data_IF_412263852613
#
_entry.id   IF_412263852613
#
_cell.length_a   1.000
_cell.length_b   1.000
_cell.length_c   1.000
_cell.angle_alpha   90.00
_cell.angle_beta   90.00
_cell.angle_gamma   90.00
#
_symmetry.space_group_name_H-M   'P 1'
#
loop_
_entity.id
_entity.type
_entity.pdbx_description
1 polymer ?
#
# COMPACT_ATOMS: atom_id res chain seq x y z
N UNK A 1 -33.28 2.72 6.49
CA UNK A 1 -32.27 3.98 5.75
C UNK A 1 -31.30 3.10 6.43
N UNK A 2 -30.63 2.13 6.44
CA UNK A 2 -29.58 1.76 7.38
C UNK A 2 -28.26 2.31 5.57
N UNK A 3 -27.86 3.00 5.97
CA UNK A 3 -26.57 3.86 5.03
C UNK A 3 -26.87 5.24 4.48
N UNK A 4 -28.11 5.90 4.37
CA UNK A 4 -27.88 7.18 4.10
C UNK A 4 -26.77 7.89 4.27
N UNK A 5 -26.50 8.91 4.00
CA UNK A 5 -25.17 10.23 4.48
C UNK A 5 -26.39 10.87 5.32
N UNK A 6 -25.63 11.22 6.47
CA UNK A 6 -26.17 12.67 7.16
C UNK A 6 -25.94 13.47 7.23
N UNK A 7 -26.55 14.87 7.75
CA UNK A 7 -25.39 16.16 7.80
C UNK A 7 -24.37 16.56 8.32
N UNK A 8 -24.02 15.50 8.91
CA UNK A 8 -22.49 15.18 9.57
C UNK A 8 -21.79 14.64 9.24
N UNK A 9 -21.73 13.63 8.60
CA UNK A 9 -21.40 12.70 7.72
C UNK A 9 -20.24 13.50 6.84
N UNK A 10 -18.67 12.95 7.32
CA UNK A 10 -17.65 13.89 6.26
C UNK A 10 -17.52 13.45 5.12
N UNK A 11 -17.03 14.37 4.23
CA UNK A 11 -17.13 13.63 2.74
C UNK A 11 -16.17 14.32 2.49
N UNK A 12 -14.78 13.62 1.28
CA UNK A 12 -14.02 14.18 0.72
C UNK A 12 -14.32 14.64 -0.71
N UNK A 13 -13.26 15.11 -1.75
CA UNK A 13 -12.86 15.11 -2.83
C UNK A 13 -12.72 13.93 -3.46
N UNK A 14 -13.41 12.76 -4.52
CA UNK A 14 -13.00 11.68 -5.30
C UNK A 14 -11.37 11.88 -5.90
N UNK A 15 -10.69 13.17 -6.30
CA UNK A 15 -9.90 13.49 -6.41
C UNK A 15 -8.57 12.93 -5.17
N UNK A 16 -8.87 12.99 -4.21
CA UNK A 16 -7.90 13.58 -3.05
C UNK A 16 -8.07 12.29 -1.96
N UNK A 17 -9.29 12.19 -1.52
CA UNK A 17 -9.56 11.02 -0.54
C UNK A 17 -8.82 9.99 -0.21
N UNK A 18 -8.53 9.47 -1.98
CA UNK A 18 -7.39 8.24 -1.83
C UNK A 18 -5.56 8.50 -1.75
N UNK A 19 -5.79 10.14 -1.67
CA UNK A 19 -4.03 10.59 -1.45
C UNK A 19 -4.13 11.24 -0.05
N UNK A 20 -5.00 10.91 0.93
CA UNK A 20 -4.95 11.52 2.58
C UNK A 20 -5.59 13.27 2.34
N UNK A 21 -6.56 13.23 1.24
CA UNK A 21 -6.99 14.64 0.84
C UNK A 21 -7.75 14.89 2.41
N UNK A 22 -7.91 15.96 2.99
CA UNK A 22 -8.92 16.52 3.79
C UNK A 22 -10.27 16.61 3.02
N UNK A 23 -11.39 16.46 4.30
CA UNK A 23 -12.50 16.74 4.02
C UNK A 23 -12.98 17.69 3.45
N UNK A 24 -13.87 18.15 2.33
CA UNK A 24 -14.20 19.12 2.18
C UNK A 24 -15.46 19.51 2.61
N UNK A 25 -16.01 18.71 3.75
CA UNK A 25 -17.71 19.16 4.58
C UNK A 25 -17.90 17.97 5.76
N UNK A 26 -18.96 18.26 6.38
CA UNK A 26 -19.49 19.36 6.58
C UNK A 26 -18.50 20.84 7.54
N UNK A 27 -18.45 21.56 6.42
CA UNK A 27 -17.25 22.54 7.63
C UNK A 27 -17.58 23.13 8.74
N UNK A 28 -19.07 22.99 9.19
CA UNK A 28 -19.24 23.28 10.79
C UNK A 28 -18.92 22.29 11.79
N UNK A 29 -18.56 21.15 11.01
CA UNK A 29 -17.79 19.88 11.94
C UNK A 29 -16.48 20.53 12.36
N UNK A 30 -15.87 21.17 11.39
CA UNK A 30 -14.44 21.51 11.28
C UNK A 30 -13.43 20.13 10.54
N UNK A 31 -14.56 20.07 9.56
CA UNK A 31 -14.10 18.44 8.77
C UNK A 31 -12.61 19.41 7.84
N UNK A 32 -12.53 20.17 7.41
CA UNK A 32 -11.39 20.71 6.48
C UNK A 32 -9.95 20.52 6.89
N UNK A 33 -10.01 20.28 8.47
CA UNK A 33 -8.86 19.47 9.72
C UNK A 33 -8.71 18.39 9.28
N UNK A 34 -9.78 17.48 8.92
CA UNK A 34 -9.38 16.11 8.92
C UNK A 34 -9.12 15.22 7.47
N UNK A 35 -8.45 14.50 7.28
CA UNK A 35 -7.58 13.57 6.52
C UNK A 35 -8.37 12.33 5.98
N UNK A 36 -8.41 11.76 5.36
CA UNK A 36 -8.66 10.43 5.16
C UNK A 36 -8.00 9.56 5.63
N UNK A 37 -6.30 9.67 6.38
CA UNK A 37 -5.50 9.03 7.09
C UNK A 37 -5.99 9.21 8.28
N UNK A 38 -6.23 9.75 8.90
CA UNK A 38 -7.13 10.56 10.22
C UNK A 38 -8.04 9.70 10.82
N UNK A 39 -9.11 9.40 9.48
CA UNK A 39 -9.88 8.32 9.22
C UNK A 39 -9.55 7.07 9.83
N UNK A 40 -8.32 6.80 8.90
CA UNK A 40 -7.72 5.25 9.00
C UNK A 40 -7.27 5.38 10.85
N UNK A 41 -6.62 6.02 11.24
CA UNK A 41 -6.24 5.92 12.41
C UNK A 41 -7.22 5.93 13.63
N UNK A 42 -8.33 6.96 13.71
CA UNK A 42 -9.69 6.72 13.83
C UNK A 42 -10.28 5.21 14.44
N UNK A 43 -9.97 4.78 12.84
CA UNK A 43 -11.04 3.43 12.63
C UNK A 43 -9.93 2.20 13.40
N UNK A 44 -8.49 2.24 13.27
CA UNK A 44 -7.64 1.64 13.95
C UNK A 44 -7.49 1.62 15.59
N UNK A 45 -7.81 2.93 16.20
CA UNK A 45 -7.80 3.07 17.83
C UNK A 45 -9.27 2.49 18.06
N UNK A 46 -10.13 2.53 17.21
CA UNK A 46 -11.93 1.71 17.34
C UNK A 46 -11.69 0.21 17.48
N UNK A 47 -10.84 -0.21 16.57
CA UNK A 47 -10.57 -1.69 16.69
C UNK A 47 -9.80 -2.33 17.92
N UNK A 48 -9.27 -1.61 18.37
CA UNK A 48 -8.11 -1.78 19.24
C UNK A 48 -8.97 -1.98 20.43
N UNK A 49 -9.89 -0.48 20.70
CA UNK A 49 -10.78 -0.50 21.70
C UNK A 49 -11.92 -1.61 21.72
N UNK A 50 -12.35 -2.03 21.06
CA UNK A 50 -13.82 -3.08 20.35
C UNK A 50 -13.30 -3.98 21.26
N UNK A 51 -11.76 -4.54 20.34
CA UNK A 51 -11.40 -6.11 20.79
C UNK A 51 -10.06 -5.51 21.15
N UNK A 52 -10.12 -6.16 22.60
CA UNK A 52 -8.64 -5.80 22.89
C UNK A 52 -7.61 -7.35 23.25
N UNK A 53 -8.34 -8.11 22.79
CA UNK A 53 -7.25 -9.21 22.37
C UNK A 53 -6.72 -8.98 21.15
N UNK A 54 -6.97 -8.33 20.05
CA UNK A 54 -6.63 -8.01 18.54
C UNK A 54 -5.02 -8.10 18.60
N UNK A 55 -4.66 -8.99 17.82
CA UNK A 55 -3.31 -9.11 17.77
C UNK A 55 -2.85 -8.43 16.44
N UNK A 56 -3.52 -8.75 15.29
CA UNK A 56 -3.06 -8.08 14.10
C UNK A 56 -4.29 -7.10 13.64
N UNK A 57 -4.06 -6.16 12.86
CA UNK A 57 -4.65 -5.35 12.09
C UNK A 57 -4.36 -5.19 10.60
N UNK A 58 -5.17 -5.68 9.60
CA UNK A 58 -4.50 -5.97 8.25
C UNK A 58 -5.23 -4.98 7.49
N UNK A 59 -4.30 -3.80 6.84
CA UNK A 59 -5.31 -2.89 5.78
C UNK A 59 -4.70 -3.50 4.32
N UNK A 60 -6.00 -4.12 3.93
CA UNK A 60 -5.64 -4.33 2.25
C UNK A 60 -6.21 -3.52 1.20
N UNK A 61 -5.57 -3.19 0.14
CA UNK A 61 -5.99 -2.43 -0.55
C UNK A 61 -5.69 -3.15 -2.44
N UNK A 62 -6.76 -2.61 -2.86
CA UNK A 62 -6.60 -3.20 -4.56
C UNK A 62 -6.69 -2.03 -5.35
N UNK A 63 -5.24 -1.63 -6.38
CA UNK A 63 -6.14 -0.96 -7.42
C UNK A 63 -5.99 0.84 -6.48
N UNK A 64 -7.08 1.53 -6.64
CA UNK A 64 -6.46 2.90 -5.85
C UNK A 64 -6.51 2.99 -4.09
N UNK A 65 -7.14 1.76 -3.78
CA UNK A 65 -7.39 1.37 -2.50
C UNK A 65 -6.03 0.93 -2.34
N UNK A 66 -5.10 0.27 -3.00
CA UNK A 66 -3.67 -0.24 -2.44
C UNK A 66 -2.74 1.31 -2.58
N UNK A 67 -3.16 1.85 -3.75
CA UNK A 67 -2.31 3.37 -3.55
C UNK A 67 -2.85 4.35 -2.28
N UNK A 68 -3.83 4.13 -1.52
CA UNK A 68 -4.15 4.56 -0.26
C UNK A 68 -3.46 4.00 1.11
N UNK A 69 -3.41 2.59 0.40
CA UNK A 69 -2.55 1.95 2.05
C UNK A 69 -1.08 2.08 1.89
N UNK A 70 -0.57 2.28 0.79
CA UNK A 70 0.97 2.85 0.47
C UNK A 70 0.59 4.05 1.36
N UNK A 71 0.24 4.90 0.63
CA UNK A 71 0.31 6.58 1.38
C UNK A 71 0.22 6.29 2.52
N UNK A 72 -0.85 5.86 3.40
CA UNK A 72 -1.30 5.85 4.38
C UNK A 72 0.34 5.28 5.54
N UNK A 73 0.43 4.24 5.05
CA UNK A 73 2.12 3.29 5.31
C UNK A 73 2.98 4.50 5.34
N UNK A 74 3.23 5.26 4.69
CA UNK A 74 4.30 5.91 4.35
C UNK A 74 3.98 7.53 5.03
N UNK A 75 2.98 7.76 5.31
CA UNK A 75 2.20 9.49 5.95
C UNK A 75 2.19 8.66 7.42
N UNK A 76 1.73 7.84 8.06
CA UNK A 76 1.31 7.52 9.14
C UNK A 76 2.25 7.88 10.31
N UNK A 77 1.72 8.85 11.08
CA UNK A 77 3.10 9.72 12.25
C UNK A 77 3.63 8.36 13.36
N UNK A 78 4.70 9.04 13.30
CA UNK A 78 5.35 8.28 14.76
C UNK A 78 4.73 8.86 15.91
N UNK A 79 4.48 7.53 16.93
CA UNK A 79 3.78 8.26 18.17
C UNK A 79 2.97 7.47 18.31
N UNK A 80 2.39 6.70 17.18
CA UNK A 80 0.72 6.72 16.94
C UNK A 80 1.34 4.73 17.73
N UNK A 81 1.21 3.95 18.43
CA UNK A 81 1.68 3.21 18.66
C UNK A 81 0.75 2.17 18.69
N UNK A 82 0.39 1.10 18.20
CA UNK A 82 -0.68 0.72 18.30
C UNK A 82 -0.36 -1.23 18.76
N UNK A 83 -1.46 -1.28 19.41
CA UNK A 83 -0.98 -2.48 20.43
C UNK A 83 -1.24 -3.80 19.62
N UNK A 84 -2.40 -3.61 18.54
CA UNK A 84 -1.88 -4.81 17.63
C UNK A 84 -0.88 -4.48 16.26
N UNK A 85 -0.24 -5.41 16.19
CA UNK A 85 0.63 -5.37 14.26
C UNK A 85 -0.20 -4.99 13.21
N UNK A 86 0.36 -3.93 13.11
CA UNK A 86 -0.30 -3.38 11.49
C UNK A 86 0.26 -4.40 10.14
N UNK A 87 0.03 -4.54 9.40
CA UNK A 87 -0.17 -5.44 8.32
C UNK A 87 -0.32 -4.97 6.73
N UNK A 88 0.17 -4.05 5.69
CA UNK A 88 -0.27 -3.54 4.74
C UNK A 88 -0.08 -3.88 3.95
N UNK A 89 -1.03 -4.21 3.00
CA UNK A 89 -1.59 -5.47 1.77
C UNK A 89 -1.55 -4.21 0.76
N UNK A 90 -0.71 -4.10 -0.45
CA UNK A 90 -0.69 -3.36 -1.45
C UNK A 90 -0.64 -3.99 -2.71
N UNK A 91 -1.73 -4.57 -3.28
CA UNK A 91 -2.30 -5.30 -4.40
C UNK A 91 -2.55 -4.45 -6.02
N UNK A 92 -1.84 -4.20 -6.97
CA UNK A 92 -2.03 -3.51 -7.95
C UNK A 92 -2.27 -2.26 -7.61
N UNK A 93 -1.49 -1.46 -7.33
CA UNK A 93 -1.90 -0.03 -7.37
C UNK A 93 -1.32 0.70 -8.65
N UNK A 94 -2.41 1.41 -9.30
CA UNK A 94 -2.01 2.18 -10.22
C UNK A 94 -0.77 2.92 -10.37
N UNK A 95 -0.43 3.40 -9.07
CA UNK A 95 0.72 4.86 -9.21
C UNK A 95 1.47 4.36 -7.71
N UNK A 96 2.90 5.10 -7.47
CA UNK A 96 2.89 5.26 -5.85
C UNK A 96 3.91 6.27 -5.44
N UNK A 97 3.44 6.62 -4.33
CA UNK A 97 4.39 7.18 -3.96
C UNK A 97 5.97 7.44 -3.82
N UNK A 98 6.58 8.05 -4.89
CA UNK A 98 8.15 7.39 -5.45
C UNK A 98 9.23 7.75 -4.40
N UNK A 99 10.20 6.83 -4.23
CA UNK A 99 11.43 7.73 -2.96
C UNK A 99 12.43 8.21 -3.42
N UNK A 100 12.50 8.43 -4.58
CA UNK A 100 13.25 9.33 -5.18
C UNK A 100 12.63 10.14 -6.52
N UNK A 101 13.14 10.94 -6.59
CA UNK A 101 13.34 11.59 -8.37
C UNK A 101 12.91 10.88 -9.20
N UNK A 102 14.42 10.34 -9.41
CA UNK A 102 14.61 9.29 -10.71
C UNK A 102 13.39 8.19 -10.94
N UNK A 103 13.00 8.16 -12.00
CA UNK A 103 11.93 7.78 -12.70
C UNK A 103 12.92 6.22 -13.76
N UNK A 104 11.92 5.16 -13.07
CA UNK A 104 12.12 4.13 -14.50
C UNK A 104 11.48 4.21 -16.06
N UNK A 105 11.00 5.43 -16.34
CA UNK A 105 10.51 5.62 -17.71
C UNK A 105 11.26 7.48 -17.61
N UNK A 106 11.49 7.46 -19.01
CA UNK A 106 12.19 9.24 -18.91
C UNK A 106 11.06 10.08 -18.74
N UNK A 107 11.42 11.40 -18.32
CA UNK A 107 10.74 12.36 -17.92
C UNK A 107 10.65 13.35 -18.52
N UNK A 108 9.58 13.75 -19.68
CA UNK A 108 9.75 15.03 -20.12
C UNK A 108 9.31 16.15 -18.95
N UNK A 109 9.85 17.18 -18.36
CA UNK A 109 9.71 17.82 -17.19
C UNK A 109 8.73 18.99 -17.69
N UNK A 110 8.95 19.32 -19.15
CA UNK A 110 7.92 20.33 -19.78
C UNK A 110 6.45 19.68 -19.52
N UNK A 111 6.24 18.34 -20.06
CA UNK A 111 5.31 17.58 -20.09
C UNK A 111 4.32 17.63 -19.17
N UNK A 112 5.10 17.05 -18.61
CA UNK A 112 5.16 16.43 -17.02
C UNK A 112 5.37 16.91 -15.67
N UNK A 113 5.38 18.70 -15.27
CA UNK A 113 6.49 19.12 -14.18
C UNK A 113 5.91 18.51 -12.83
N UNK A 114 4.56 17.90 -12.66
CA UNK A 114 3.92 17.02 -11.45
C UNK A 114 4.45 16.08 -11.24
N UNK A 115 4.96 15.24 -11.99
CA UNK A 115 5.62 13.91 -12.13
C UNK A 115 6.39 14.03 -10.41
N UNK A 116 6.99 14.45 -9.87
CA UNK A 116 7.71 13.91 -8.83
C UNK A 116 6.54 15.45 -7.47
N UNK A 117 5.63 15.54 -7.74
CA UNK A 117 4.91 16.08 -6.59
C UNK A 117 4.18 15.21 -6.14
N UNK A 118 3.18 15.44 -4.67
CA UNK A 118 2.29 14.75 -4.09
C UNK A 118 1.03 14.45 -4.83
N UNK A 119 0.55 13.52 -5.75
CA UNK A 119 1.14 11.93 -4.71
C UNK A 119 2.14 11.19 -4.97
N UNK A 120 2.51 11.26 -6.26
CA UNK A 120 3.64 10.88 -6.54
C UNK A 120 5.28 11.10 -6.66
N UNK A 121 5.68 11.83 -5.88
CA UNK A 121 6.50 12.33 -4.47
C UNK A 121 6.68 13.49 -4.14
N UNK A 122 7.58 13.93 -3.78
CA UNK A 122 8.10 15.06 -3.20
C UNK A 122 8.87 16.29 -3.36
N UNK A 123 8.95 16.83 -4.79
CA UNK A 123 9.56 17.58 -5.03
C UNK A 123 8.27 19.19 -4.46
N UNK A 124 8.99 20.46 -4.36
CA UNK A 124 8.71 21.44 -4.13
C UNK A 124 7.75 22.13 -5.12
N UNK A 125 6.93 23.11 -5.02
CA UNK A 125 6.28 23.30 -3.47
C UNK A 125 5.49 22.27 -3.08
N UNK A 126 6.03 21.38 -1.83
CA UNK A 126 4.81 20.39 -1.16
C UNK A 126 3.42 20.30 -1.10
N UNK A 127 3.12 19.75 -1.11
CA UNK A 127 1.43 20.01 -0.64
C UNK A 127 1.21 18.25 -0.23
N UNK A 128 2.03 17.47 0.39
CA UNK A 128 1.59 16.33 1.41
C UNK A 128 0.06 16.95 2.58
N UNK A 129 -0.36 16.30 2.84
CA UNK A 129 -1.73 16.11 3.57
C UNK A 129 -1.34 16.89 4.94
N UNK A 130 -2.23 17.99 5.67
CA UNK A 130 -1.52 18.12 7.19
C UNK A 130 -1.30 17.33 8.11
N UNK A 131 -1.62 16.05 7.75
CA UNK A 131 -1.46 15.63 8.61
C UNK A 131 -0.39 14.52 8.66
N UNK A 132 0.58 15.12 7.78
CA UNK A 132 1.86 14.26 7.74
C UNK A 132 3.22 15.58 7.19
N UNK A 133 2.75 16.55 7.27
CA UNK A 133 3.47 17.91 7.15
C UNK A 133 4.67 18.13 8.32
N UNK A 134 4.17 17.82 9.42
CA UNK A 134 4.91 18.08 10.38
C UNK A 134 6.13 17.09 10.28
N UNK A 135 5.61 15.65 10.21
CA UNK A 135 6.44 14.87 10.09
C UNK A 135 7.81 14.73 8.78
N UNK A 136 6.86 14.99 7.60
CA UNK A 136 8.38 15.47 6.58
C UNK A 136 9.43 16.53 6.86
N UNK A 137 8.78 17.93 6.92
CA UNK A 137 9.51 18.86 7.78
C UNK A 137 10.85 18.18 8.54
N UNK A 138 10.43 17.13 9.64
CA UNK A 138 11.24 16.58 10.25
C UNK A 138 12.31 15.67 10.19
N UNK A 139 11.41 14.30 9.26
CA UNK A 139 12.58 13.74 8.32
C UNK A 139 13.04 13.76 7.42
N UNK A 140 12.52 14.54 6.52
CA UNK A 140 12.42 14.29 4.97
C UNK A 140 11.60 13.13 4.17
N UNK A 141 12.13 13.61 2.97
CA UNK A 141 11.53 12.21 2.27
C UNK A 141 12.30 10.88 2.61
N UNK A 142 13.45 10.83 2.43
CA UNK A 142 13.94 9.90 2.87
C UNK A 142 13.85 9.24 3.84
N UNK A 143 13.65 10.20 5.23
CA UNK A 143 13.14 9.50 6.49
C UNK A 143 11.36 9.15 6.38
N UNK A 144 11.25 9.43 5.90
CA UNK A 144 9.91 9.31 5.29
C UNK A 144 9.53 7.99 5.01
N UNK A 145 10.43 7.05 4.03
CA UNK A 145 10.52 5.75 3.40
C UNK A 145 11.17 4.73 4.18
N UNK A 146 12.52 5.38 5.15
CA UNK A 146 13.08 4.71 5.98
C UNK A 146 12.21 4.16 6.69
N UNK A 147 11.29 5.00 7.42
CA UNK A 147 10.29 4.31 8.32
C UNK A 147 9.12 3.76 7.64
N UNK A 148 8.77 4.24 6.34
CA UNK A 148 7.95 2.77 5.61
C UNK A 148 8.56 1.62 6.17
N UNK A 149 9.58 1.34 5.26
CA UNK A 149 10.68 -0.05 5.11
C UNK A 149 10.33 -0.71 6.55
N UNK A 150 10.41 -0.06 8.06
CA UNK A 150 10.70 -0.75 9.42
C UNK A 150 9.00 -1.33 9.19
N UNK A 151 7.92 -1.27 8.40
CA UNK A 151 6.43 -1.42 8.91
C UNK A 151 6.47 -2.94 7.85
N UNK A 152 5.31 -3.89 8.59
CA UNK A 152 5.23 -5.21 7.74
C UNK A 152 3.94 -4.72 6.39
N UNK A 153 4.81 -4.72 5.04
CA UNK A 153 4.47 -4.35 4.18
C UNK A 153 4.53 -5.72 3.17
N UNK A 154 3.41 -5.85 2.25
CA UNK A 154 3.52 -6.62 1.38
C UNK A 154 2.87 -6.37 0.16
N UNK A 155 3.68 -6.22 -0.99
CA UNK A 155 3.43 -6.13 -2.34
C UNK A 155 2.73 -7.03 -3.19
N UNK A 156 1.89 -7.17 -3.75
CA UNK A 156 1.51 -8.19 -4.29
C UNK A 156 0.85 -7.59 -5.79
N UNK A 157 1.18 -8.44 -6.73
CA UNK A 157 1.19 -8.12 -8.55
C UNK A 157 0.67 -9.14 -8.99
N UNK A 158 -0.28 -8.72 -9.70
CA UNK A 158 -1.00 -9.97 -10.74
C UNK A 158 0.15 -10.51 -11.85
N UNK A 159 0.45 -11.63 -12.06
CA UNK A 159 1.13 -11.75 -13.09
C UNK A 159 0.40 -11.36 -14.89
N UNK A 160 -0.59 -10.82 -14.47
CA UNK A 160 -1.55 -10.57 -15.54
C UNK A 160 -1.99 -8.73 -16.03
N UNK A 161 -1.55 -8.07 -14.71
CA UNK A 161 -2.01 -6.65 -14.66
C UNK A 161 -1.21 -5.89 -15.46
N UNK A 162 -1.02 -5.97 -17.33
CA UNK A 162 -0.22 -5.00 -18.01
C UNK A 162 -1.25 -3.94 -18.35
N UNK A 163 -2.12 -3.70 -18.00
CA UNK A 163 -3.40 -3.05 -18.28
C UNK A 163 -2.51 -1.40 -17.91
N UNK A 164 -2.30 -0.09 -18.54
CA UNK A 164 -1.26 1.44 -17.67
C UNK A 164 -2.82 1.76 -17.00
N UNK A 165 -3.73 1.56 -17.06
CA UNK A 165 -4.99 2.07 -16.44
C UNK A 165 -4.45 3.44 -16.02
N UNK A 166 -4.23 4.41 -16.59
CA UNK A 166 -4.69 5.99 -16.49
C UNK A 166 -3.59 6.50 -18.01
N UNK A 167 -3.91 7.31 -18.57
CA UNK A 167 -3.20 8.25 -19.13
C UNK A 167 -2.22 9.76 -18.61
N UNK A 168 -2.49 9.73 -17.27
CA UNK A 168 -1.48 10.73 -16.45
C UNK A 168 -0.10 10.27 -16.85
N UNK A 169 0.54 11.77 -17.04
CA UNK A 169 2.25 11.34 -17.44
C UNK A 169 2.96 10.73 -15.76
N UNK A 170 1.99 11.20 -14.91
CA UNK A 170 3.10 11.11 -13.53
C UNK A 170 3.11 9.75 -13.54
N UNK A 171 1.77 9.06 -13.35
CA UNK A 171 2.28 7.66 -13.32
C UNK A 171 3.00 6.47 -14.22
N UNK A 172 2.98 7.05 -15.47
CA UNK A 172 3.42 6.84 -16.78
C UNK A 172 5.07 6.46 -16.20
N UNK A 173 5.55 8.01 -15.33
CA UNK A 173 7.31 8.14 -15.44
C UNK A 173 7.72 6.59 -14.43
N UNK A 174 6.57 6.20 -13.80
CA UNK A 174 7.07 4.92 -12.88
C UNK A 174 6.51 3.50 -13.64
N UNK A 175 6.74 3.57 -14.99
CA UNK A 175 6.35 2.30 -15.97
C UNK A 175 5.43 2.17 -16.48
N UNK A 176 5.17 1.22 -17.60
CA UNK A 176 4.10 1.03 -18.93
C UNK A 176 2.33 0.94 -18.12
N UNK A 177 2.51 -0.17 -17.88
CA UNK A 177 1.22 -0.78 -16.53
C UNK A 177 1.81 -0.93 -15.45
N UNK A 178 0.31 -1.23 -14.41
CA UNK A 178 1.14 -1.56 -12.83
C UNK A 178 1.63 -2.90 -12.38
N UNK A 179 1.85 -3.86 -13.30
CA UNK A 179 2.66 -5.02 -12.76
C UNK A 179 4.41 -4.25 -12.94
N UNK A 180 4.59 -3.46 -14.08
CA UNK A 180 5.65 -2.93 -14.56
C UNK A 180 6.22 -1.96 -13.10
N UNK A 181 4.84 -1.26 -12.91
CA UNK A 181 5.15 0.03 -11.82
C UNK A 181 5.64 -0.47 -10.42
N UNK A 182 4.85 -1.76 -9.79
CA UNK A 182 5.21 -2.39 -9.08
C UNK A 182 6.52 -2.85 -9.06
N UNK A 183 7.19 -3.44 -9.71
CA UNK A 183 8.26 -3.90 -9.87
C UNK A 183 9.29 -2.92 -9.77
N UNK A 184 9.34 -1.73 -10.70
CA UNK A 184 9.89 -0.73 -10.30
C UNK A 184 9.94 0.19 -9.54
N UNK A 185 8.86 0.47 -8.61
CA UNK A 185 9.09 0.98 -7.18
C UNK A 185 9.49 0.40 -6.45
N UNK A 186 9.50 -1.22 -6.10
CA UNK A 186 10.07 -2.37 -4.98
C UNK A 186 11.33 -1.73 -5.10
N UNK A 187 12.32 -1.78 -6.62
CA UNK A 187 13.41 -1.89 -6.78
C UNK A 187 13.85 -0.68 -6.24
N UNK A 188 12.98 0.52 -6.13
CA UNK A 188 13.37 2.38 -5.82
C UNK A 188 13.41 2.30 -4.56
N UNK A 189 12.68 1.64 -3.84
CA UNK A 189 12.59 1.16 -2.34
C UNK A 189 13.83 0.76 -1.59
N UNK A 190 13.90 -0.58 -2.79
CA UNK A 190 15.55 -1.18 -2.05
C UNK A 190 16.60 -0.41 -2.30
N UNK A 191 16.80 -0.07 -3.05
CA UNK A 191 17.73 1.07 -2.98
C UNK A 191 17.83 2.54 -2.34
N UNK A 192 16.43 2.84 -2.00
CA UNK A 192 16.58 3.99 -0.81
C UNK A 192 16.81 3.81 0.25
N UNK A 193 16.69 2.63 0.42
CA UNK A 193 16.92 1.75 1.93
C UNK A 193 17.94 1.15 2.47
N UNK A 194 19.33 1.09 0.99
CA UNK A 194 20.62 0.21 1.36
C UNK A 194 20.40 -0.92 0.87
N UNK A 195 19.34 -1.62 0.16
CA UNK A 195 19.35 -3.58 -0.22
C UNK A 195 19.71 -3.48 -1.50
N UNK A 196 20.51 -2.45 -2.13
CA UNK A 196 21.47 -2.68 -3.52
C UNK A 196 21.97 -3.79 -3.56
N UNK A 197 23.22 -4.06 -2.49
CA UNK A 197 23.86 -5.58 -2.93
C UNK A 197 23.35 -6.37 -3.00
N UNK A 198 22.49 -6.87 -2.25
CA UNK A 198 21.73 -7.60 -2.21
C UNK A 198 20.58 -7.90 -3.36
N UNK A 199 19.94 -6.77 -3.83
CA UNK A 199 19.47 -6.99 -4.96
C UNK A 199 20.21 -7.32 -6.36
N UNK A 200 20.98 -6.92 -6.46
CA UNK A 200 22.18 -7.41 -7.24
C UNK A 200 22.55 -8.64 -7.78
N UNK A 201 23.07 -9.13 -6.40
CA UNK A 201 23.23 -10.53 -6.42
C UNK A 201 22.29 -11.39 -6.26
N UNK A 202 20.65 -11.09 -5.71
CA UNK A 202 19.77 -11.69 -6.48
C UNK A 202 19.55 -12.02 -7.70
N UNK A 203 19.94 -10.63 -8.45
CA UNK A 203 19.95 -11.01 -10.44
C UNK A 203 19.04 -10.06 -10.60
N UNK A 204 18.82 -8.65 -9.81
CA UNK A 204 18.12 -7.22 -10.01
C UNK A 204 16.95 -7.76 -10.72
N UNK A 205 16.28 -7.11 -11.39
CA UNK A 205 14.85 -6.95 -11.59
C UNK A 205 14.35 -8.35 -12.24
N UNK A 206 15.45 -9.10 -12.80
CA UNK A 206 14.76 -10.50 -12.79
C UNK A 206 14.19 -11.14 -12.22
N UNK A 207 14.82 -10.83 -10.92
CA UNK A 207 14.38 -11.79 -9.21
C UNK A 207 12.88 -11.22 -9.03
N UNK A 208 12.40 -10.37 -9.41
CA UNK A 208 11.34 -9.71 -9.26
C UNK A 208 9.85 -10.03 -10.30
N UNK A 209 10.45 -10.67 -11.40
CA UNK A 209 9.44 -11.84 -11.64
C UNK A 209 8.37 -12.65 -11.53
N UNK A 210 9.14 -13.01 -9.98
CA UNK A 210 8.36 -14.63 -9.14
C UNK A 210 8.47 -14.00 -7.90
N UNK A 211 7.91 -14.40 -6.74
CA UNK A 211 7.40 -13.87 -5.37
C UNK A 211 9.05 -14.11 -4.47
N UNK A 212 8.86 -13.35 -3.62
CA UNK A 212 10.24 -12.63 -2.90
C UNK A 212 9.93 -13.08 -1.49
N UNK A 213 10.71 -14.11 -0.91
CA UNK A 213 10.36 -14.09 0.56
C UNK A 213 10.39 -12.70 1.27
N UNK A 214 10.50 -13.04 2.90
CA UNK A 214 10.53 -11.75 3.62
C UNK A 214 11.93 -11.87 3.88
N UNK A 215 12.14 -9.95 3.83
CA UNK A 215 13.42 -9.55 3.73
C UNK A 215 14.85 -10.04 2.41
N UNK A 216 14.52 -10.75 2.18
CA UNK A 216 15.16 -11.56 0.95
C UNK A 216 15.40 -10.81 -0.54
N UNK A 217 16.40 -10.73 -1.21
CA UNK A 217 16.99 -10.10 -2.16
C UNK A 217 16.76 -8.44 -2.46
N UNK A 218 17.07 -7.84 -0.96
CA UNK A 218 17.19 -6.96 -0.97
C UNK A 218 16.06 -6.01 -0.14
N UNK A 219 14.91 -6.45 -0.06
CA UNK A 219 13.63 -6.37 0.28
C UNK A 219 14.04 -5.69 1.86
N UNK A 220 13.35 -4.51 2.41
CA UNK A 220 13.22 -4.13 3.80
C UNK A 220 12.94 -5.79 4.62
N UNK A 221 13.75 -5.75 5.84
CA UNK A 221 13.13 -7.22 6.30
C UNK A 221 11.65 -7.61 6.99
N UNK A 222 11.21 -6.48 7.07
CA UNK A 222 9.69 -6.72 7.37
C UNK A 222 8.91 -7.12 6.03
N UNK A 223 9.26 -6.89 4.13
CA UNK A 223 8.78 -6.86 3.63
C UNK A 223 8.72 -8.02 2.60
N UNK A 224 7.19 -8.24 2.44
CA UNK A 224 7.25 -9.64 1.16
C UNK A 224 7.07 -9.04 -0.44
N UNK A 225 7.25 -9.66 -0.98
CA UNK A 225 7.25 -9.36 -2.56
C UNK A 225 6.48 -10.91 -3.41
N UNK A 226 4.84 -10.69 -4.05
CA UNK A 226 4.52 -11.73 -4.43
C UNK A 226 3.65 -11.31 -5.59
N UNK A 227 4.00 -11.96 -7.05
CA UNK A 227 3.70 -12.19 -8.23
C UNK A 227 2.00 -13.17 -7.80
N UNK A 228 1.29 -13.10 -8.12
CA UNK A 228 -0.26 -14.04 -8.12
C UNK A 228 -0.23 -14.42 -9.82
N UNK A 229 -0.14 -15.32 -9.65
CA UNK A 229 -0.74 -16.18 -11.00
C UNK A 229 -2.04 -15.83 -11.78
N UNK A 230 -2.19 -15.56 -12.67
CA UNK A 230 -3.04 -15.60 -13.51
C UNK A 230 -4.69 -14.23 -13.42
N UNK A 231 -3.92 -13.85 -12.00
CA UNK A 231 -4.85 -12.32 -11.56
C UNK A 231 -4.21 -11.11 -12.82
N UNK A 232 -4.93 -10.67 -13.56
CA UNK A 232 -5.01 -9.24 -14.13
C UNK A 232 -5.78 -8.05 -12.98
N UNK A 233 -6.18 -6.90 -13.31
CA UNK A 233 -6.76 -5.97 -12.50
C UNK A 233 -7.90 -6.34 -11.67
N UNK A 234 -8.00 -7.56 -11.20
CA UNK A 234 -9.05 -8.21 -10.62
C UNK A 234 -9.09 -7.67 -9.13
N UNK A 235 -10.04 -7.53 -8.11
CA UNK A 235 -9.85 -7.59 -6.67
C UNK A 235 -9.99 -8.78 -6.12
N UNK A 236 -11.11 -9.56 -6.78
CA UNK A 236 -11.83 -10.61 -6.36
C UNK A 236 -10.14 -11.55 -6.88
N UNK A 237 -9.76 -11.89 -8.05
CA UNK A 237 -8.91 -12.61 -8.49
C UNK A 237 -7.47 -12.79 -7.27
N UNK A 238 -7.16 -11.45 -6.58
CA UNK A 238 -5.81 -11.08 -6.31
C UNK A 238 -6.46 -11.67 -4.61
N UNK A 239 -7.65 -11.24 -4.33
CA UNK A 239 -8.07 -11.49 -2.79
C UNK A 239 -8.14 -12.98 -2.47
N UNK A 240 -8.56 -13.37 -3.13
CA UNK A 240 -9.08 -14.82 -3.18
C UNK A 240 -8.29 -15.60 -3.95
N UNK A 241 -7.09 -15.67 -4.58
CA UNK A 241 -5.86 -15.80 -4.42
C UNK A 241 -4.99 -16.93 -3.56
N UNK A 242 -4.35 -18.01 -3.52
CA UNK A 242 -3.46 -18.45 -2.52
C UNK A 242 -2.97 -17.60 -1.92
N UNK A 243 -2.02 -16.83 -2.50
CA UNK A 243 -1.20 -15.84 -1.76
C UNK A 243 -2.06 -14.70 -1.68
N UNK A 244 -3.00 -14.04 -1.97
CA UNK A 244 -3.88 -13.31 -1.53
C UNK A 244 -4.87 -13.37 0.04
N UNK A 245 -4.63 -14.61 0.13
CA UNK A 245 -5.12 -15.64 1.17
C UNK A 245 -4.60 -15.74 2.16
N UNK A 246 -2.91 -16.18 1.76
CA UNK A 246 -2.09 -15.85 2.90
C UNK A 246 -1.64 -14.77 3.26
N UNK A 247 -1.78 -13.44 2.69
CA UNK A 247 -1.19 -12.38 3.42
C UNK A 247 -2.37 -12.10 3.92
N UNK A 248 -3.42 -11.62 4.02
CA UNK A 248 -4.73 -11.02 4.24
C UNK A 248 -5.37 -12.01 5.67
N UNK A 249 -5.34 -13.42 5.73
CA UNK A 249 -5.78 -14.61 6.74
C UNK A 249 -4.89 -14.44 7.39
N UNK A 250 -3.66 -15.35 6.81
CA UNK A 250 -2.92 -16.58 6.83
C UNK A 250 -1.47 -15.95 8.06
N UNK A 251 -0.96 -14.59 7.41
CA UNK A 251 0.54 -14.44 7.86
C UNK A 251 0.27 -13.91 9.33
N UNK A 252 1.41 -14.53 10.03
CA UNK A 252 1.91 -13.91 11.14
C UNK A 252 0.87 -15.09 12.39
N UNK A 253 0.74 -15.37 12.16
CA UNK A 253 0.08 -16.75 13.64
C UNK A 253 1.21 -18.30 13.45
N UNK A 254 1.25 -18.83 14.20
CA UNK A 254 1.83 -19.41 14.44
C UNK A 254 1.47 -21.10 13.39
N UNK A 255 2.53 -21.69 13.60
CA UNK A 255 2.17 -23.34 12.45
C UNK A 255 1.27 -24.02 12.66
N UNK A 256 1.24 -24.07 14.40
CA UNK A 256 0.08 -24.90 14.86
C UNK A 256 -1.37 -24.23 14.53
N UNK A 257 -1.66 -22.79 14.94
CA UNK A 257 -2.52 -21.80 14.42
C UNK A 257 -2.67 -21.88 12.77
N UNK A 258 -2.07 -22.11 12.10
CA UNK A 258 -2.67 -21.85 10.96
C UNK A 258 -2.94 -23.03 10.49
N UNK A 259 -2.91 -24.15 10.92
CA UNK A 259 -3.11 -25.68 10.15
C UNK A 259 -4.71 -25.59 10.82
N UNK A 260 -5.09 -24.86 11.13
CA UNK A 260 -6.66 -24.97 12.63
C UNK A 260 -7.53 -23.89 11.73
N UNK A 261 -6.75 -22.80 11.16
CA UNK A 261 -7.46 -21.48 10.38
C UNK A 261 -7.55 -22.49 9.20
N UNK A 262 -6.48 -22.52 8.14
CA UNK A 262 -6.51 -22.80 6.86
C UNK A 262 -7.58 -24.00 6.62
N UNK A 263 -8.03 -24.85 7.56
CA UNK A 263 -9.01 -26.27 7.50
C UNK A 263 -10.14 -25.39 7.68
N UNK A 264 -10.46 -24.53 8.77
CA UNK A 264 -11.49 -23.12 8.81
C UNK A 264 -11.79 -22.89 7.27
N UNK A 265 -10.54 -22.27 6.76
CA UNK A 265 -10.67 -21.20 5.23
C UNK A 265 -10.96 -22.05 4.54
N UNK A 266 -10.99 -23.38 4.39
CA UNK A 266 -10.93 -24.31 2.80
C UNK A 266 -12.51 -24.63 3.27
N UNK A 267 -13.30 -24.98 4.28
CA UNK A 267 -14.70 -24.83 4.76
C UNK A 267 -15.09 -23.84 4.56
N UNK A 268 -15.07 -22.33 5.14
CA UNK A 268 -15.50 -21.34 5.18
C UNK A 268 -15.76 -21.02 3.39
N UNK A 269 -14.90 -20.98 2.70
CA UNK A 269 -14.62 -20.75 1.11
C UNK A 269 -15.44 -21.69 0.30
N UNK A 270 -15.61 -22.62 0.69
CA UNK A 270 -16.69 -23.87 -0.29
C UNK A 270 -15.79 -24.83 -1.26
N UNK A 271 -14.32 -24.40 -1.04
CA UNK A 271 -13.67 -25.12 -1.61
C UNK A 271 -13.47 -26.69 -0.86
N UNK A 272 -14.86 -27.11 -1.57
CA UNK A 272 -14.75 -28.84 -1.22
C UNK A 272 -13.86 -29.21 -2.30
N UNK A 273 -13.20 -30.38 -1.85
CA UNK A 273 -12.04 -30.96 -2.37
C UNK A 273 -13.15 -32.41 -3.26
N UNK A 274 -14.15 -31.65 -4.08
CA UNK A 274 -14.45 -32.66 -5.29
C UNK A 274 -13.95 -32.47 -6.66
N UNK A 275 -12.61 -33.34 -6.72
CA UNK A 275 -12.36 -33.70 -7.59
C UNK A 275 -11.25 -34.52 -8.05
N UNK A 276 -11.04 -35.89 -7.58
CA UNK A 276 -10.41 -37.47 -7.73
C UNK A 276 -9.99 -37.03 -9.47
#
# INVERSE_FOLDING_TARGET
DAGAAIDSDLWWDAKTYGYGGSAVGPTSSGSSGISTLDVLDSTIAWIEARYPKVQRIVLVGHSLGAQFIQRYGLLRRDGQGTRARLDYIIMNPGSFAYPVQTRPMPVNTSSCPTFDTWPYGFASPTSVPPYSAADLARLGKQGLHTRFATRNVHIALGSDDYASGTKRCEPLTQGSDRLSRGRFYTAAVINATGGTAAYTAAGGDNRFNSSVGRGQAGLPALWTYDIIPGCAHSQECMYKSTLGIKRIMLDGFSATALRKRASRLETLLGVDQDED
#
